data_IF_391645727030
#
_entry.id   IF_391645727030
#
_cell.length_a   1.000
_cell.length_b   1.000
_cell.length_c   1.000
_cell.angle_alpha   90.00
_cell.angle_beta   90.00
_cell.angle_gamma   90.00
#
_symmetry.space_group_name_H-M   'P 1'
#
loop_
_entity.id
_entity.type
_entity.pdbx_description
1 polymer ?
#
# COMPACT_ATOMS: atom_id res chain seq x y z
N UNK A 1 -3.30 8.41 -14.92
CA UNK A 1 -3.80 9.05 -13.85
C UNK A 1 -1.73 9.17 -13.24
N UNK A 2 -1.71 8.19 -12.30
CA UNK A 2 -0.95 8.19 -11.77
C UNK A 2 1.22 8.55 -12.56
N UNK A 3 0.94 8.33 -13.54
CA UNK A 3 2.40 8.39 -14.83
C UNK A 3 2.26 10.16 -14.74
N UNK A 4 1.49 10.69 -14.43
CA UNK A 4 0.98 12.36 -14.48
C UNK A 4 1.95 13.18 -13.23
N UNK A 5 1.77 12.27 -12.00
CA UNK A 5 1.81 13.04 -10.73
C UNK A 5 2.84 12.33 -10.05
N UNK A 6 3.52 10.98 -10.43
CA UNK A 6 5.21 10.74 -10.12
C UNK A 6 5.86 11.53 -9.14
N UNK A 7 6.20 13.36 -9.84
CA UNK A 7 7.08 14.13 -9.51
C UNK A 7 6.90 14.48 -7.93
N UNK A 8 4.87 14.84 -7.88
CA UNK A 8 4.38 15.33 -7.09
C UNK A 8 3.45 14.09 -6.06
N UNK A 9 3.53 13.13 -6.37
CA UNK A 9 2.64 12.23 -5.05
C UNK A 9 3.16 11.97 -3.72
N UNK A 10 4.45 12.39 -3.50
CA UNK A 10 5.36 11.68 -2.25
C UNK A 10 4.81 12.98 -1.62
N UNK A 11 4.83 14.32 -2.32
CA UNK A 11 4.81 15.80 -1.84
C UNK A 11 2.85 15.57 -1.24
N UNK A 12 2.32 15.36 -2.28
CA UNK A 12 1.09 15.05 -1.87
C UNK A 12 0.39 14.28 -0.96
N UNK A 13 0.94 13.14 -0.83
CA UNK A 13 0.60 12.05 -0.22
C UNK A 13 1.38 12.67 1.96
N UNK A 14 2.55 13.32 1.72
CA UNK A 14 2.78 14.22 3.12
C UNK A 14 1.71 15.41 3.50
N UNK A 15 1.45 16.05 2.72
CA UNK A 15 0.48 17.02 2.54
C UNK A 15 -1.20 16.73 3.41
N UNK A 16 -1.23 15.30 2.39
CA UNK A 16 -2.64 14.62 2.65
C UNK A 16 -2.75 13.95 4.04
N UNK A 17 -1.83 13.16 4.44
CA UNK A 17 -1.26 12.69 5.10
C UNK A 17 -1.11 13.35 7.06
N UNK A 18 -1.10 14.80 6.69
CA UNK A 18 -0.09 15.73 7.18
C UNK A 18 1.48 14.69 7.85
N UNK A 19 2.06 14.07 7.02
CA UNK A 19 2.89 13.14 7.26
C UNK A 19 2.85 11.80 8.06
N UNK A 20 1.60 11.79 8.15
CA UNK A 20 1.27 10.29 9.24
C UNK A 20 1.56 9.19 8.25
N UNK A 21 1.35 9.20 7.28
CA UNK A 21 1.64 8.38 5.86
C UNK A 21 2.92 7.33 6.39
N UNK A 22 4.15 8.34 6.75
CA UNK A 22 5.32 7.47 7.18
C UNK A 22 5.00 6.72 8.58
N UNK A 23 4.18 6.42 9.51
CA UNK A 23 3.96 6.10 10.88
C UNK A 23 3.02 5.22 10.31
N UNK A 24 2.02 5.27 9.15
CA UNK A 24 1.46 4.01 9.01
C UNK A 24 2.57 2.99 8.46
N UNK A 25 3.30 3.43 7.72
CA UNK A 25 3.86 2.37 6.80
C UNK A 25 4.96 2.02 7.93
N UNK A 26 5.83 2.65 8.67
CA UNK A 26 6.11 2.19 9.88
C UNK A 26 5.31 1.28 10.64
N UNK A 27 4.38 1.16 10.66
CA UNK A 27 3.28 -0.20 11.38
C UNK A 27 3.16 -1.28 10.62
N UNK A 28 3.25 -1.17 9.62
CA UNK A 28 3.10 -1.94 8.72
C UNK A 28 4.20 -2.91 8.57
N UNK A 29 5.45 -1.67 8.45
CA UNK A 29 7.10 -3.27 8.35
C UNK A 29 7.05 -3.76 9.63
N UNK A 30 6.68 -3.16 10.93
CA UNK A 30 6.71 -3.52 12.28
C UNK A 30 6.42 -4.59 12.55
N UNK A 31 4.71 -5.01 11.61
CA UNK A 31 4.19 -6.43 11.91
C UNK A 31 4.48 -6.96 10.37
N UNK A 32 5.49 -6.88 10.11
CA UNK A 32 6.14 -7.81 9.02
C UNK A 32 7.17 -8.41 9.82
N UNK A 33 7.61 -7.29 9.78
CA UNK A 33 9.25 -7.67 10.59
C UNK A 33 8.93 -8.91 12.35
N UNK A 34 7.67 -8.97 12.67
CA UNK A 34 7.48 -9.84 13.39
C UNK A 34 7.10 -10.98 13.06
N UNK A 35 6.73 -11.32 11.55
CA UNK A 35 6.81 -12.62 10.96
C UNK A 35 8.27 -13.42 10.73
N UNK A 36 9.57 -12.58 10.62
CA UNK A 36 10.56 -12.99 10.20
C UNK A 36 10.07 -13.69 8.82
N UNK A 37 10.15 -12.91 7.67
CA UNK A 37 9.60 -13.59 6.18
C UNK A 37 11.42 -14.07 5.76
N UNK A 38 11.30 -15.12 5.10
CA UNK A 38 12.40 -15.14 4.18
C UNK A 38 12.34 -14.67 2.72
N UNK A 39 10.98 -14.33 2.85
CA UNK A 39 10.90 -13.08 1.41
C UNK A 39 9.93 -12.33 1.40
N UNK A 40 9.68 -11.42 0.90
CA UNK A 40 8.79 -9.57 0.73
C UNK A 40 8.23 -9.68 -0.74
N UNK A 41 7.17 -9.50 -0.87
CA UNK A 41 6.52 -8.78 -2.17
C UNK A 41 5.60 -7.82 -1.84
N UNK A 42 5.48 -6.75 -2.27
CA UNK A 42 4.91 -5.70 -2.37
C UNK A 42 4.68 -5.16 -3.64
N UNK A 43 3.39 -4.93 -3.96
CA UNK A 43 2.47 -5.20 -4.86
C UNK A 43 2.20 -3.61 -4.69
N UNK A 44 1.99 -3.34 -6.04
CA UNK A 44 1.57 -1.75 -6.13
C UNK A 44 2.73 -0.99 -5.50
N UNK A 45 3.82 -1.36 -5.11
CA UNK A 45 4.98 -0.70 -4.96
C UNK A 45 5.26 0.94 -5.14
N UNK A 46 4.32 1.26 -6.56
CA UNK A 46 4.95 2.41 -6.58
C UNK A 46 6.28 2.92 -6.63
N UNK A 47 6.80 4.44 -6.05
CA UNK A 47 8.38 4.77 -6.14
C UNK A 47 9.24 3.81 -4.95
N UNK A 48 8.42 2.71 -4.57
CA UNK A 48 9.33 2.31 -3.99
C UNK A 48 9.18 1.76 -2.31
N UNK A 49 8.56 3.01 -1.83
CA UNK A 49 8.36 3.47 -0.33
C UNK A 49 8.46 2.37 0.75
N UNK A 50 7.94 1.84 0.56
CA UNK A 50 7.89 0.18 1.54
C UNK A 50 8.29 -0.53 1.39
N UNK A 51 8.75 -0.79 0.28
CA UNK A 51 9.74 -1.90 -0.43
C UNK A 51 11.53 -1.34 0.29
N UNK A 52 11.27 -0.19 0.25
CA UNK A 52 13.14 0.06 0.84
C UNK A 52 12.71 0.23 2.30
N UNK A 53 11.94 0.55 2.59
CA UNK A 53 11.48 0.50 4.71
C UNK A 53 11.23 -1.32 4.45
N UNK A 54 10.94 -1.95 4.42
CA UNK A 54 10.82 -3.64 4.72
C UNK A 54 12.63 -3.57 4.59
N UNK A 55 12.88 -3.53 3.35
CA UNK A 55 14.33 -4.53 3.00
C UNK A 55 15.65 -3.70 3.88
N UNK A 56 15.57 -2.10 4.31
CA UNK A 56 15.93 -1.90 5.79
C UNK A 56 15.56 -2.18 6.92
N UNK A 57 14.35 -3.01 7.58
CA UNK A 57 14.00 -3.54 8.28
C UNK A 57 14.24 -4.89 8.75
N UNK A 58 14.12 -5.45 7.83
CA UNK A 58 14.34 -7.38 7.04
C UNK A 58 15.95 -7.32 7.36
N UNK A 59 16.88 -6.60 6.66
CA UNK A 59 18.12 -6.78 6.19
C UNK A 59 18.57 -7.76 5.20
N UNK A 60 19.63 -7.73 4.44
CA UNK A 60 20.19 -7.87 3.43
C UNK A 60 19.93 -9.41 3.13
N UNK A 61 19.69 -10.34 3.72
CA UNK A 61 19.11 -11.82 3.76
C UNK A 61 17.87 -12.16 3.22
N UNK A 62 16.97 -10.71 3.28
CA UNK A 62 15.73 -10.98 3.08
C UNK A 62 15.66 -10.34 1.82
N UNK A 63 15.38 -10.97 0.93
CA UNK A 63 14.65 -10.65 -0.77
C UNK A 63 13.55 -10.00 -0.54
N UNK A 64 13.27 -8.74 -1.06
CA UNK A 64 12.25 -7.61 -1.33
C UNK A 64 11.83 -7.34 -3.19
N UNK A 65 10.48 -7.70 -3.34
CA UNK A 65 10.39 -7.77 -4.82
C UNK A 65 8.90 -7.14 -4.38
N UNK A 66 9.45 -5.30 -5.35
CA UNK A 66 8.56 -4.72 -5.79
C UNK A 66 7.91 -4.73 -6.91
N UNK A 67 6.29 -4.91 -7.02
CA UNK A 67 6.01 -4.96 -8.08
C UNK A 67 4.92 -3.91 -8.44
N UNK A 68 4.79 -2.84 -9.52
CA UNK A 68 3.95 -1.96 -10.26
C UNK A 68 3.59 -2.24 -11.33
N UNK A 69 2.52 -1.80 -11.77
CA UNK A 69 1.81 -1.51 -13.50
C UNK A 69 2.31 -0.72 -13.84
N UNK A 70 2.82 0.70 -13.18
CA UNK A 70 2.92 2.07 -13.89
C UNK A 70 4.35 2.06 -13.80
N UNK A 71 5.02 2.19 -15.39
CA UNK A 71 6.49 2.06 -15.59
C UNK A 71 7.21 3.42 -15.02
N UNK A 72 6.53 4.38 -15.45
CA UNK A 72 7.28 5.59 -14.50
C UNK A 72 7.67 5.81 -12.97
N UNK A 73 6.44 4.81 -11.96
CA UNK A 73 6.35 5.19 -10.36
C UNK A 73 8.07 3.64 -10.34
N UNK A 74 8.08 2.89 -11.65
CA UNK A 74 9.13 1.53 -11.46
C UNK A 74 10.48 2.43 -11.51
N UNK A 75 10.43 3.65 -12.74
CA UNK A 75 11.73 3.94 -12.55
C UNK A 75 12.02 4.97 -11.43
N UNK A 76 11.23 5.47 -10.88
CA UNK A 76 11.17 6.74 -9.80
C UNK A 76 11.83 5.49 -8.85
N UNK A 77 11.55 4.79 -8.36
CA UNK A 77 12.00 3.87 -7.50
C UNK A 77 13.23 3.00 -7.31
N UNK A 78 13.42 3.20 -8.61
CA UNK A 78 14.89 2.21 -9.29
C UNK A 78 16.06 3.73 -9.44
N UNK A 79 15.21 4.57 -8.94
CA UNK A 79 16.44 6.31 -9.76
C UNK A 79 16.50 6.26 -7.98
N UNK A 80 15.65 6.32 -6.93
CA UNK A 80 15.98 5.86 -5.60
C UNK A 80 16.63 4.89 -4.82
N UNK A 81 16.92 3.66 -5.94
CA UNK A 81 18.01 2.61 -5.49
C UNK A 81 19.28 2.99 -5.66
N UNK A 82 19.41 3.32 -7.28
CA UNK A 82 20.48 3.79 -7.59
C UNK A 82 21.35 5.17 -6.52
N UNK A 83 20.23 5.94 -6.33
CA UNK A 83 21.04 7.01 -5.30
C UNK A 83 21.64 6.82 -3.74
N UNK A 84 20.98 5.56 -3.42
CA UNK A 84 21.45 5.21 -2.55
C UNK A 84 22.79 4.73 -2.13
N UNK A 85 23.55 4.36 -1.40
CA UNK A 85 24.47 3.61 -0.93
C UNK A 85 25.27 2.48 -1.55
N UNK A 86 25.98 2.21 -2.35
CA UNK A 86 26.47 1.04 -2.96
C UNK A 86 25.94 -0.16 -1.75
N UNK A 87 25.59 -1.52 -2.31
CA UNK A 87 25.11 -2.49 -1.58
C UNK A 87 24.30 -2.17 -0.68
N UNK A 88 23.46 -1.19 -0.24
CA UNK A 88 22.51 -0.86 0.43
C UNK A 88 21.06 -1.74 0.39
N UNK A 89 20.54 -1.66 -1.24
CA UNK A 89 19.15 -2.23 -1.78
C UNK A 89 19.19 -3.09 -2.42
N UNK A 90 20.96 -4.20 -2.81
CA UNK A 90 21.15 -4.98 -3.64
C UNK A 90 20.25 -6.45 -3.29
N UNK A 91 19.49 -6.79 -2.62
CA UNK A 91 18.20 -7.56 -2.18
C UNK A 91 16.96 -6.86 -2.63
N UNK A 92 16.89 -5.62 -3.41
CA UNK A 92 15.31 -5.36 -3.94
C UNK A 92 15.40 -5.25 -5.32
N UNK A 93 14.62 -5.59 -5.68
CA UNK A 93 14.28 -5.98 -7.15
C UNK A 93 12.64 -5.09 -7.46
N UNK A 94 12.84 -4.23 -8.78
CA UNK A 94 11.83 -3.89 -9.07
C UNK A 94 11.17 -4.54 -10.15
N UNK A 95 10.16 -4.76 -11.01
CA UNK A 95 9.50 -4.84 -12.16
C UNK A 95 8.34 -4.79 -11.97
N UNK A 96 7.64 -4.78 -13.61
CA UNK A 96 6.49 -4.32 -14.26
C UNK A 96 5.49 -5.86 -13.29
N UNK A 97 4.53 -5.16 -13.09
CA UNK A 97 3.31 -6.71 -13.01
C UNK A 97 1.92 -6.11 -12.11
N UNK A 98 1.31 -6.58 -12.67
CA UNK A 98 -0.37 -6.37 -13.07
C UNK A 98 -0.81 -7.14 -11.74
N UNK A 99 -1.36 -6.51 -10.67
CA UNK A 99 -1.82 -7.11 -9.41
C UNK A 99 -3.15 -8.13 -9.30
N UNK A 100 -3.71 -8.46 -10.67
CA UNK A 100 -4.73 -9.22 -10.77
C UNK A 100 -4.31 -10.40 -11.75
N UNK A 101 -3.32 -10.33 -12.10
CA UNK A 101 -2.28 -11.73 -12.88
C UNK A 101 -0.62 -11.37 -12.41
N UNK A 102 -0.41 -11.79 -11.46
CA UNK A 102 1.27 -11.52 -10.92
C UNK A 102 1.88 -12.39 -11.58
N UNK A 103 3.23 -12.34 -11.99
CA UNK A 103 3.98 -12.69 -12.87
C UNK A 103 5.10 -13.50 -12.40
N UNK A 104 4.46 -14.54 -10.83
CA UNK A 104 5.03 -15.26 -10.05
C UNK A 104 4.13 -16.27 -9.94
N UNK A 105 5.18 -17.65 -9.72
CA UNK A 105 4.82 -18.79 -9.48
C UNK A 105 4.20 -18.94 -7.96
N UNK A 106 3.05 -19.82 -7.73
CA UNK A 106 2.15 -19.72 -6.55
C UNK A 106 3.56 -20.32 -5.60
N UNK A 107 2.82 -20.31 -4.41
CA UNK A 107 3.47 -20.56 -3.09
C UNK A 107 5.57 -20.14 -3.82
N UNK A 108 5.36 -18.58 -3.72
CA UNK A 108 6.88 -17.97 -3.96
C UNK A 108 7.32 -17.12 -2.99
N UNK A 109 6.17 -16.81 -2.00
CA UNK A 109 6.87 -15.30 -0.92
C UNK A 109 6.41 -15.92 0.48
N UNK A 110 7.08 -15.36 1.47
CA UNK A 110 6.76 -15.70 2.67
C UNK A 110 5.85 -14.36 3.07
N UNK A 111 5.74 -13.18 2.57
CA UNK A 111 5.18 -12.21 2.87
C UNK A 111 4.37 -11.13 1.84
N UNK A 112 3.44 -10.89 1.53
CA UNK A 112 2.74 -9.97 0.58
C UNK A 112 2.56 -8.62 1.41
N UNK A 113 2.71 -6.88 1.06
CA UNK A 113 2.08 -6.16 1.50
C UNK A 113 1.97 -5.28 0.12
N UNK A 114 0.09 -4.87 0.37
CA UNK A 114 -0.04 -3.24 -0.33
C UNK A 114 -0.04 -2.24 0.29
N UNK A 115 -0.04 -0.94 -0.22
CA UNK A 115 -0.07 0.03 0.70
C UNK A 115 -0.58 1.10 -0.49
N UNK A 116 -2.32 1.50 0.01
CA UNK A 116 -2.67 2.53 -0.51
C UNK A 116 -2.89 2.24 -2.37
N UNK A 117 -2.65 0.71 -2.64
CA UNK A 117 -3.14 0.80 -3.94
C UNK A 117 -4.11 -0.43 -4.47
N UNK A 118 -4.67 -1.22 -3.38
CA UNK A 118 -5.32 -2.04 -3.09
C UNK A 118 -6.68 -1.23 -3.80
N UNK A 119 -7.15 -0.44 -3.43
CA UNK A 119 -8.55 0.56 -3.71
C UNK A 119 -8.41 0.96 -5.23
N UNK A 120 -7.86 0.94 -6.04
CA UNK A 120 -7.53 1.14 -7.07
C UNK A 120 -7.43 -0.23 -8.31
N UNK A 121 -7.50 -1.39 -7.88
CA UNK A 121 -7.28 -2.86 -8.43
C UNK A 121 -9.25 -2.54 -8.98
N UNK A 122 -9.15 -2.70 -10.39
CA UNK A 122 -10.56 -3.36 -10.81
C UNK A 122 -10.90 -4.01 -10.69
N UNK A 123 -10.51 -5.21 -10.23
CA UNK A 123 -10.91 -6.61 -9.25
C UNK A 123 -10.26 -6.87 -8.53
N UNK A 124 -10.92 -6.26 -7.26
CA UNK A 124 -10.42 -6.14 -5.94
C UNK A 124 -9.90 -8.13 -5.01
N UNK A 125 -11.67 -8.45 -5.74
CA UNK A 125 -11.65 -9.88 -5.55
C UNK A 125 -10.59 -10.59 -6.30
N UNK A 126 -10.39 -11.06 -7.26
CA UNK A 126 -9.64 -11.15 -7.98
C UNK A 126 -7.52 -11.18 -7.52
N UNK A 127 -7.58 -9.61 -7.46
CA UNK A 127 -5.95 -9.13 -6.70
C UNK A 127 -6.18 -9.75 -5.59
N UNK A 128 -6.96 -9.92 -4.28
CA UNK A 128 -6.76 -10.47 -3.50
C UNK A 128 -6.38 -12.37 -3.21
N UNK A 129 -7.19 -12.63 -4.47
CA UNK A 129 -6.98 -14.36 -4.94
C UNK A 129 -5.38 -14.26 -5.60
N UNK A 130 -4.78 -13.67 -6.64
CA UNK A 130 -3.55 -13.83 -6.62
C UNK A 130 -2.78 -13.18 -5.72
N UNK A 131 -2.48 -12.50 -4.69
CA UNK A 131 -1.99 -12.39 -3.81
C UNK A 131 -2.03 -13.96 -2.49
N UNK A 132 -2.83 -14.35 -2.84
CA UNK A 132 -3.56 -15.27 -2.07
C UNK A 132 -2.40 -16.39 -2.68
N UNK A 133 -2.54 -16.58 -3.74
CA UNK A 133 -1.91 -17.86 -4.99
C UNK A 133 -0.32 -17.81 -4.66
N UNK A 134 0.68 -16.81 -4.65
CA UNK A 134 1.49 -15.97 -4.34
C UNK A 134 2.46 -16.40 -3.27
N UNK A 135 1.71 -16.48 -1.95
CA UNK A 135 2.12 -16.17 -0.81
C UNK A 135 2.12 -17.99 -0.16
N UNK A 136 3.28 -18.67 0.20
CA UNK A 136 3.47 -20.53 0.72
C UNK A 136 2.50 -20.23 1.99
N UNK A 137 2.07 -21.60 2.16
CA UNK A 137 1.39 -22.01 3.45
C UNK A 137 2.21 -21.15 4.46
N UNK A 138 1.23 -20.87 5.71
CA UNK A 138 1.86 -20.10 6.53
C UNK A 138 2.21 -18.34 6.43
N UNK A 139 2.20 -17.75 4.96
CA UNK A 139 2.68 -16.93 4.71
C UNK A 139 1.54 -15.97 5.02
N UNK A 140 2.22 -15.01 4.74
CA UNK A 140 0.92 -13.52 5.62
C UNK A 140 0.72 -12.44 4.63
N UNK A 141 -0.56 -12.24 4.79
CA UNK A 141 -0.62 -10.56 3.67
C UNK A 141 -1.07 -9.52 4.44
N UNK A 142 -0.67 -8.66 4.01
CA UNK A 142 -1.08 -7.37 4.98
C UNK A 142 -0.78 -5.85 4.08
N UNK A 143 -2.59 -5.69 4.54
CA UNK A 143 -2.90 -4.47 3.68
C UNK A 143 -3.49 -3.25 4.39
N UNK A 144 -2.17 -2.23 3.83
CA UNK A 144 -2.44 -0.57 4.56
C UNK A 144 -3.16 0.34 3.37
N UNK A 145 -4.48 0.62 4.38
CA UNK A 145 -5.35 1.26 3.09
C UNK A 145 -6.39 2.30 4.33
N UNK A 146 -6.72 3.19 3.20
CA UNK A 146 -7.83 3.74 3.71
C UNK A 146 -9.23 3.26 4.32
N UNK A 147 -9.90 3.44 5.16
CA UNK A 147 -11.02 2.89 6.11
C UNK A 147 -12.12 4.26 6.27
N UNK A 148 -12.76 3.75 6.64
CA UNK A 148 -13.88 4.65 7.25
C UNK A 148 -13.95 4.86 8.60
N UNK A 149 -12.97 6.22 8.71
CA UNK A 149 -13.47 6.82 9.77
C UNK A 149 -14.16 6.50 11.23
N UNK A 150 -14.20 6.71 12.79
CA UNK A 150 -15.11 6.48 13.73
C UNK A 150 -16.40 7.15 13.24
N UNK A 151 -17.90 6.74 13.84
CA UNK A 151 -19.03 7.06 13.34
C UNK A 151 -18.50 8.87 13.64
N UNK A 152 -18.42 9.57 15.11
CA UNK A 152 -18.61 10.87 15.43
C UNK A 152 -17.05 11.58 14.94
N UNK A 153 -16.08 10.84 14.55
CA UNK A 153 -15.30 11.73 13.93
C UNK A 153 -15.42 12.01 12.33
N UNK A 154 -15.96 10.71 11.64
CA UNK A 154 -16.68 11.25 10.17
C UNK A 154 -17.00 11.87 9.60
N UNK A 155 -18.16 12.93 10.58
CA UNK A 155 -18.35 14.43 10.00
C UNK A 155 -17.50 14.79 9.59
N UNK A 156 -16.35 15.19 10.49
CA UNK A 156 -15.28 16.52 10.65
C UNK A 156 -13.88 16.04 9.63
N UNK A 157 -13.99 14.48 9.64
CA UNK A 157 -13.25 14.40 8.15
C UNK A 157 -13.37 14.42 7.10
N UNK A 158 -14.86 14.33 6.72
CA UNK A 158 -15.42 14.68 5.41
C UNK A 158 -15.57 15.74 5.12
N UNK A 159 -15.90 17.00 5.79
CA UNK A 159 -15.55 18.33 6.02
C UNK A 159 -14.18 18.60 5.64
N UNK A 160 -13.47 18.14 6.00
CA UNK A 160 -11.84 18.74 5.71
C UNK A 160 -11.22 17.87 3.96
N UNK A 161 -11.80 16.56 4.20
CA UNK A 161 -11.55 16.38 3.11
C UNK A 161 -11.83 17.03 1.51
N UNK A 162 -13.84 17.16 1.86
CA UNK A 162 -14.08 18.18 0.88
C UNK A 162 -13.83 19.62 0.61
N UNK A 163 -13.42 20.45 1.78
CA UNK A 163 -13.09 21.93 1.46
C UNK A 163 -12.11 22.20 2.04
N UNK A 164 -11.07 21.60 3.06
CA UNK A 164 -10.15 21.73 3.21
C UNK A 164 -8.84 21.77 2.09
N UNK A 165 -9.30 20.19 1.93
CA UNK A 165 -8.09 19.64 1.03
C UNK A 165 -7.72 20.56 -0.56
N UNK A 166 -9.11 20.25 -0.84
CA UNK A 166 -8.91 20.41 -2.65
C UNK A 166 -8.56 21.87 -2.61
N UNK A 167 -8.63 22.83 -1.54
CA UNK A 167 -8.16 24.39 -1.76
C UNK A 167 -6.45 24.06 -1.32
N UNK A 168 -6.32 23.35 -0.25
CA UNK A 168 -4.98 23.59 0.18
C UNK A 168 -3.73 22.88 -1.66
N UNK A 169 -4.80 21.63 -2.02
CA UNK A 169 -3.90 20.85 -2.96
C UNK A 169 -4.14 21.22 -4.09
N UNK A 170 -5.14 22.31 -4.41
CA UNK A 170 -4.73 23.09 -5.42
C UNK A 170 -4.41 24.26 -5.59
N UNK A 171 -3.79 24.86 -4.63
CA UNK A 171 -2.66 25.80 -4.69
C UNK A 171 -1.19 25.44 -4.55
N UNK A 172 -1.10 23.93 -4.03
CA UNK A 172 -0.04 23.12 -3.95
C UNK A 172 0.83 22.63 -5.33
N UNK A 173 -0.40 22.02 -5.89
CA UNK A 173 -0.01 21.17 -6.71
C UNK A 173 -0.42 21.44 -8.45
N UNK A 174 -1.81 22.16 -8.45
CA UNK A 174 -2.69 22.37 -9.38
C UNK A 174 -3.38 21.57 -9.99
N UNK A 175 -3.45 20.05 -9.20
CA UNK A 175 -4.61 19.22 -10.10
C UNK A 175 -5.34 18.80 -9.04
N UNK A 176 -6.15 19.91 -9.37
CA UNK A 176 -7.39 19.31 -8.30
C UNK A 176 -8.49 18.09 -8.64
N UNK A 177 -8.39 18.06 -10.05
CA UNK A 177 -8.97 16.35 -10.21
C UNK A 177 -8.44 15.34 -9.82
N UNK A 178 -7.18 15.05 -9.20
CA UNK A 178 -6.94 13.88 -8.95
C UNK A 178 -7.23 13.96 -7.10
N UNK A 179 -7.65 15.32 -6.10
CA UNK A 179 -7.60 14.79 -5.02
C UNK A 179 -9.63 14.56 -5.22
N UNK A 180 -10.29 15.12 -5.95
CA UNK A 180 -11.53 15.00 -6.12
C UNK A 180 -11.73 13.30 -6.43
N UNK A 181 -11.01 12.64 -7.02
CA UNK A 181 -10.47 11.43 -7.34
C UNK A 181 -10.29 10.58 -6.12
N UNK A 182 -9.45 10.98 -5.56
CA UNK A 182 -9.01 10.83 -4.03
C UNK A 182 -10.32 10.35 -3.07
N UNK A 183 -10.82 11.67 -2.80
CA UNK A 183 -12.14 12.07 -1.71
C UNK A 183 -13.08 10.45 -2.55
N UNK A 184 -13.46 10.96 -3.52
CA UNK A 184 -14.42 9.58 -3.98
C UNK A 184 -14.00 8.61 -3.69
N UNK A 185 -12.88 7.99 -4.01
CA UNK A 185 -11.97 6.57 -4.07
C UNK A 185 -12.30 6.47 -2.16
N UNK A 186 -11.94 7.13 -1.28
CA UNK A 186 -12.25 7.12 0.49
C UNK A 186 -13.30 6.86 0.33
N UNK A 187 -14.36 7.53 -0.30
CA UNK A 187 -16.01 7.75 -0.06
C UNK A 187 -16.18 6.43 -0.19
N UNK A 188 -16.02 5.31 -1.29
CA UNK A 188 -16.37 4.49 -1.98
C UNK A 188 -15.48 3.19 -1.37
N UNK A 189 -14.68 3.48 -1.02
CA UNK A 189 -13.83 1.94 -0.60
C UNK A 189 -14.50 1.89 0.72
N UNK A 190 -14.69 0.50 1.29
CA UNK A 190 -14.89 -0.45 2.52
C UNK A 190 -14.78 0.14 3.58
N UNK A 191 -15.21 -0.33 4.47
CA UNK A 191 -14.50 -0.18 6.11
C UNK A 191 -14.04 -1.48 6.28
N UNK A 192 -13.03 -1.35 7.53
CA UNK A 192 -12.05 -2.00 7.48
C UNK A 192 -12.53 -3.71 8.01
N UNK A 193 -13.96 -3.42 8.44
CA UNK A 193 -14.57 -5.12 8.69
C UNK A 193 -15.66 -5.37 7.25
N UNK A 194 -15.81 -4.50 6.43
CA UNK A 194 -16.30 -5.20 5.36
C UNK A 194 -15.40 -5.45 4.33
N UNK A 195 -14.19 -4.96 4.47
CA UNK A 195 -12.29 -5.20 3.33
C UNK A 195 -11.98 -6.49 4.49
N UNK A 196 -12.24 -6.68 5.36
CA UNK A 196 -12.18 -8.11 6.40
C UNK A 196 -12.85 -9.07 5.83
N UNK A 197 -14.30 -9.09 5.51
CA UNK A 197 -14.74 -10.20 4.76
C UNK A 197 -14.68 -10.41 3.63
N UNK A 198 -14.34 -9.63 2.54
CA UNK A 198 -13.73 -9.98 1.07
C UNK A 198 -12.49 -11.03 1.49
N UNK A 199 -11.38 -9.97 2.31
CA UNK A 199 -9.98 -11.02 2.57
C UNK A 199 -10.54 -12.74 3.01
N UNK A 200 -11.75 -12.60 4.27
CA UNK A 200 -12.19 -14.08 4.00
C UNK A 200 -12.59 -14.58 2.74
N UNK A 201 -13.20 -13.92 1.99
CA UNK A 201 -14.17 -14.26 0.73
C UNK A 201 -12.98 -15.17 -0.11
N UNK A 202 -11.58 -14.28 -0.08
CA UNK A 202 -10.85 -14.63 -0.79
C UNK A 202 -10.19 -16.10 -0.51
N UNK A 203 -10.03 -16.30 0.28
CA UNK A 203 -9.55 -17.72 1.08
C UNK A 203 -8.64 -17.65 2.22
N UNK A 204 -8.26 -16.14 2.54
CA UNK A 204 -7.37 -15.95 3.94
C UNK A 204 -8.14 -16.85 5.17
N UNK A 205 -7.23 -16.82 6.01
CA UNK A 205 -7.77 -17.75 7.44
C UNK A 205 -7.15 -16.47 8.49
N UNK A 206 -7.24 -16.23 9.80
CA UNK A 206 -6.94 -15.58 10.74
C UNK A 206 -7.19 -13.74 10.22
N UNK A 207 -7.99 -13.62 9.65
CA UNK A 207 -8.03 -12.21 9.49
C UNK A 207 -8.48 -10.99 10.33
N UNK A 208 -7.46 -10.34 10.99
CA UNK A 208 -7.50 -9.30 11.81
C UNK A 208 -7.38 -7.91 11.12
N UNK A 209 -7.83 -6.78 11.51
CA UNK A 209 -7.42 -5.62 11.54
C UNK A 209 -7.55 -4.26 12.53
N UNK A 210 -6.60 -3.72 12.29
CA UNK A 210 -5.84 -2.35 13.05
C UNK A 210 -6.24 -1.15 12.71
N UNK A 211 -7.37 -0.38 13.03
CA UNK A 211 -7.89 0.84 12.45
C UNK A 211 -6.71 1.83 12.99
N UNK A 212 -6.29 2.97 12.32
CA UNK A 212 -4.90 3.68 12.28
C UNK A 212 -5.54 5.37 13.27
N UNK A 213 -5.39 6.02 13.23
CA UNK A 213 -5.67 7.15 13.60
C UNK A 213 -7.14 7.79 12.98
N UNK A 214 -7.57 7.44 13.85
CA UNK A 214 -9.50 7.75 14.04
C UNK A 214 -10.15 6.54 12.91
N UNK A 215 -9.74 6.16 12.51
CA UNK A 215 -10.39 4.77 11.71
C UNK A 215 -10.07 5.49 10.08
N UNK A 216 -9.01 6.34 9.85
CA UNK A 216 -8.76 7.36 8.67
C UNK A 216 -8.26 5.55 7.66
N UNK A 217 -7.46 4.88 8.32
CA UNK A 217 -6.53 4.02 7.63
C UNK A 217 -6.58 2.93 8.32
N UNK A 218 -6.79 1.77 7.77
CA UNK A 218 -6.84 0.29 8.75
C UNK A 218 -5.03 -0.51 8.28
N UNK A 219 -4.66 -1.39 9.02
CA UNK A 219 -3.68 -2.21 8.70
C UNK A 219 -4.17 -3.62 8.81
N UNK A 220 -4.62 -4.43 7.78
CA UNK A 220 -4.95 -5.66 7.84
C UNK A 220 -4.09 -6.86 8.02
N UNK A 221 -4.25 -7.70 8.54
CA UNK A 221 -3.55 -8.92 8.72
C UNK A 221 -4.08 -9.97 8.26
N UNK A 222 -3.44 -10.66 7.27
CA UNK A 222 -4.22 -11.97 6.78
C UNK A 222 -3.46 -13.38 6.91
N UNK A 223 -3.63 -14.52 7.16
CA UNK A 223 -2.80 -16.04 7.11
C UNK A 223 -3.44 -16.68 5.76
N UNK A 224 -2.82 -17.57 5.16
CA UNK A 224 -2.74 -18.87 4.61
C UNK A 224 -3.04 -20.03 4.69
#
# INVERSE_FOLDING_TARGET
MFGRIARGYDVANVILSGGLDRWWRRRLVADVCRQAPGSVLDVATGSGDVAFALARALGPSVPVLGLDFCPPMLAQAEAKQRAAPAGRYDHVRFAPGDGLNLPLASATQDAATISFGLRNLADRARGLRELRRVLRPGGRLYILEFSQPYRWFRPLYYLYLRHLLPRVAGWVTGDRAAYDYLNASIGAFPDHEALGREIRAAGFQYVSARRLTLGIVALHEARI
#
